data_IF_168906874105
#
_entry.id   IF_168906874105
#
_cell.length_a   1.000
_cell.length_b   1.000
_cell.length_c   1.000
_cell.angle_alpha   90.00
_cell.angle_beta   90.00
_cell.angle_gamma   90.00
#
_symmetry.space_group_name_H-M   'P 1'
#
loop_
_entity.id
_entity.type
_entity.pdbx_description
1 polymer ?
#
# COMPACT_ATOMS: atom_id res chain seq x y z
N UNK A 1 -45.07 21.20 -22.82
CA UNK A 1 -44.02 20.32 -22.75
C UNK A 1 -42.71 21.51 -22.18
N UNK A 2 -42.14 21.18 -21.26
CA UNK A 2 -40.87 21.44 -20.16
C UNK A 2 -40.32 20.23 -19.91
N UNK A 3 -39.24 19.98 -20.22
CA UNK A 3 -38.68 18.46 -20.15
C UNK A 3 -37.51 18.86 -18.93
N UNK A 4 -38.20 18.48 -17.48
CA UNK A 4 -36.75 19.32 -16.49
C UNK A 4 -36.48 17.80 -16.79
N UNK A 5 -34.84 18.29 -17.14
CA UNK A 5 -33.88 17.46 -17.43
C UNK A 5 -33.19 17.08 -16.11
N UNK A 6 -33.07 15.89 -15.66
CA UNK A 6 -32.54 15.22 -14.65
C UNK A 6 -31.46 15.62 -14.37
N UNK A 7 -31.35 16.50 -12.98
CA UNK A 7 -30.11 16.82 -11.95
C UNK A 7 -29.14 15.72 -11.96
N UNK A 8 -28.50 15.09 -12.92
CA UNK A 8 -26.96 14.66 -12.67
C UNK A 8 -26.43 15.44 -12.10
N UNK A 9 -26.19 15.90 -11.30
CA UNK A 9 -25.75 17.14 -9.98
C UNK A 9 -25.20 16.21 -8.92
N UNK A 10 -23.67 15.69 -8.97
CA UNK A 10 -22.57 15.10 -8.58
C UNK A 10 -22.80 14.04 -7.39
N UNK A 11 -22.52 12.65 -7.81
CA UNK A 11 -21.85 11.52 -6.88
C UNK A 11 -20.61 12.71 -6.37
N UNK A 12 -20.64 12.75 -5.24
CA UNK A 12 -19.24 12.63 -4.39
C UNK A 12 -19.02 11.14 -4.46
N UNK A 13 -17.87 11.54 -5.28
CA UNK A 13 -16.44 10.50 -5.53
C UNK A 13 -15.79 10.14 -3.91
N UNK A 14 -16.23 10.43 -2.65
CA UNK A 14 -15.57 10.41 -1.39
C UNK A 14 -16.30 8.76 -0.85
N UNK A 15 -15.26 7.87 -0.74
CA UNK A 15 -15.37 6.40 -0.54
C UNK A 15 -16.17 7.19 1.49
N UNK A 16 -17.49 6.50 1.86
CA UNK A 16 -17.90 6.76 3.59
C UNK A 16 -16.63 6.75 3.89
N UNK A 17 -16.24 7.91 4.60
CA UNK A 17 -15.59 7.56 5.57
C UNK A 17 -16.26 7.35 7.00
N UNK A 18 -15.46 6.34 6.91
CA UNK A 18 -15.37 4.99 8.21
C UNK A 18 -15.46 5.84 9.50
N UNK A 19 -15.95 6.52 10.15
CA UNK A 19 -16.40 6.92 10.81
C UNK A 19 -15.68 6.40 12.47
N UNK A 20 -16.27 5.32 12.47
CA UNK A 20 -15.79 4.26 13.71
C UNK A 20 -14.12 4.21 13.49
N UNK A 21 -13.63 3.93 12.84
CA UNK A 21 -12.21 4.26 11.94
C UNK A 21 -11.60 4.95 12.79
N UNK A 22 -12.01 6.62 12.28
CA UNK A 22 -11.50 8.33 12.38
C UNK A 22 -11.68 7.75 14.42
N UNK A 23 -12.80 7.59 14.96
CA UNK A 23 -12.86 7.59 16.25
C UNK A 23 -11.49 6.81 16.83
N UNK A 24 -11.74 5.36 16.99
CA UNK A 24 -10.28 4.78 16.73
C UNK A 24 -9.30 5.38 16.79
N UNK A 25 -8.72 5.92 15.73
CA UNK A 25 -7.54 6.04 15.22
C UNK A 25 -7.44 7.63 16.45
N UNK A 26 -8.48 8.37 16.70
CA UNK A 26 -8.55 9.11 17.44
C UNK A 26 -8.10 9.13 18.89
N UNK A 27 -8.32 7.58 19.51
CA UNK A 27 -8.32 6.74 20.78
C UNK A 27 -6.53 6.80 21.15
N UNK A 28 -6.00 6.82 20.01
CA UNK A 28 -4.37 6.80 20.01
C UNK A 28 -3.74 7.71 20.03
N UNK A 29 -2.73 8.16 20.82
CA UNK A 29 -1.24 8.80 20.65
C UNK A 29 -0.79 9.60 19.73
N UNK A 30 -0.51 10.78 19.60
CA UNK A 30 -0.13 11.22 17.83
C UNK A 30 0.77 10.47 17.26
N UNK A 31 1.91 9.58 17.71
CA UNK A 31 3.05 8.57 17.92
C UNK A 31 2.40 7.28 17.46
N UNK A 32 1.40 6.75 18.04
CA UNK A 32 0.39 5.71 17.25
C UNK A 32 -0.06 5.84 16.80
N UNK A 33 -0.81 6.85 15.94
CA UNK A 33 -1.67 7.36 15.02
C UNK A 33 -0.83 6.83 13.87
N UNK A 34 0.59 7.74 13.69
CA UNK A 34 1.74 7.48 12.98
C UNK A 34 1.85 6.16 12.50
N UNK A 35 2.12 5.19 13.85
CA UNK A 35 2.51 3.77 13.51
C UNK A 35 1.25 3.42 13.14
N UNK A 36 0.02 3.35 13.06
CA UNK A 36 -1.22 2.67 12.37
C UNK A 36 -1.29 3.37 10.73
N UNK A 37 -1.35 4.21 10.65
CA UNK A 37 -1.44 5.48 9.06
C UNK A 37 -0.40 5.25 8.86
N UNK A 38 1.15 5.06 9.19
CA UNK A 38 2.38 5.55 8.22
C UNK A 38 3.64 4.54 8.29
N UNK A 39 2.87 3.15 8.35
CA UNK A 39 3.85 2.16 8.19
C UNK A 39 3.38 1.12 7.22
N UNK A 40 3.14 2.30 5.96
CA UNK A 40 3.21 1.31 4.79
C UNK A 40 4.57 0.41 4.62
N UNK A 41 5.12 -0.44 5.75
CA UNK A 41 6.02 -1.23 5.78
C UNK A 41 6.70 -2.00 4.62
N UNK A 42 5.30 -2.26 3.91
CA UNK A 42 5.81 -3.09 3.14
C UNK A 42 6.27 -2.44 1.34
N UNK A 43 5.49 -0.92 0.78
CA UNK A 43 6.38 -0.36 -0.02
C UNK A 43 7.90 0.37 0.40
N UNK A 44 7.88 0.72 1.61
CA UNK A 44 8.91 0.91 1.66
C UNK A 44 10.26 -0.04 1.23
N UNK A 45 9.90 -1.47 2.33
CA UNK A 45 10.59 -2.62 2.19
C UNK A 45 10.75 -3.20 0.91
N UNK A 46 9.43 -2.85 0.02
CA UNK A 46 9.65 -3.12 -1.34
C UNK A 46 10.72 -2.17 -2.60
N UNK A 47 10.89 -0.67 -1.73
CA UNK A 47 11.47 -0.18 -2.26
C UNK A 47 13.34 -0.29 -2.24
N UNK A 48 13.57 -0.71 -0.55
CA UNK A 48 14.52 -0.72 -0.48
C UNK A 48 14.85 -2.57 -1.31
N UNK A 49 14.67 -3.49 -1.33
CA UNK A 49 14.78 -4.47 -2.06
C UNK A 49 14.91 -4.46 -3.36
N UNK A 50 14.00 -3.55 -3.88
CA UNK A 50 13.62 -3.28 -5.96
C UNK A 50 15.48 -2.58 -5.97
N UNK A 51 15.91 -1.23 -5.07
CA UNK A 51 17.24 -0.78 -5.04
C UNK A 51 18.66 -1.59 -5.09
N UNK A 52 18.02 -2.66 -4.14
CA UNK A 52 19.15 -3.57 -3.79
C UNK A 52 19.42 -4.68 -5.26
N UNK A 53 18.34 -4.95 -5.54
CA UNK A 53 18.06 -5.97 -6.85
C UNK A 53 18.72 -5.30 -8.45
N UNK A 54 18.31 -4.09 -8.52
CA UNK A 54 18.84 -3.32 -9.33
C UNK A 54 20.15 -2.77 -9.57
N UNK A 55 21.01 -2.89 -8.53
CA UNK A 55 22.11 -2.99 -8.15
C UNK A 55 23.22 -4.00 -8.48
N UNK A 56 22.46 -5.08 -7.89
CA UNK A 56 22.77 -6.56 -8.42
C UNK A 56 22.75 -7.15 -9.51
N UNK A 57 21.67 -6.71 -10.04
CA UNK A 57 21.23 -6.89 -11.73
C UNK A 57 21.04 -5.70 -12.47
N UNK A 58 22.13 -4.86 -13.06
CA UNK A 58 21.90 -3.58 -13.57
C UNK A 58 21.42 -3.87 -14.98
N UNK A 59 21.31 -5.08 -15.79
CA UNK A 59 21.21 -5.60 -17.14
C UNK A 59 19.48 -6.09 -16.95
N UNK A 60 19.10 -6.43 -16.04
CA UNK A 60 17.57 -6.77 -16.06
C UNK A 60 16.36 -5.51 -15.95
N UNK A 61 15.38 -5.80 -16.97
CA UNK A 61 14.67 -5.05 -17.09
C UNK A 61 13.74 -4.85 -15.58
N UNK A 62 12.84 -3.94 -15.26
CA UNK A 62 11.72 -3.72 -14.14
C UNK A 62 10.83 -4.90 -13.91
N UNK A 63 10.60 -5.17 -15.27
CA UNK A 63 9.72 -6.84 -14.98
C UNK A 63 10.21 -7.79 -14.27
N UNK A 64 11.60 -8.37 -14.97
CA UNK A 64 12.75 -9.27 -14.67
C UNK A 64 13.33 -8.72 -13.40
N UNK A 65 13.59 -7.42 -12.61
CA UNK A 65 13.22 -7.47 -11.16
C UNK A 65 12.63 -7.41 -10.50
N UNK A 66 11.13 -7.53 -11.41
CA UNK A 66 9.95 -7.78 -9.86
C UNK A 66 9.90 -9.20 -10.25
N UNK A 67 10.45 -10.19 -10.83
CA UNK A 67 10.63 -11.72 -10.84
C UNK A 67 11.51 -11.97 -9.38
N UNK A 68 12.48 -11.37 -9.72
CA UNK A 68 13.66 -11.55 -8.59
C UNK A 68 13.60 -10.73 -7.40
N UNK A 69 12.42 -9.96 -7.21
CA UNK A 69 11.70 -9.91 -5.82
C UNK A 69 10.52 -11.00 -5.45
N UNK A 70 10.25 -11.80 -6.28
CA UNK A 70 9.17 -12.74 -5.60
C UNK A 70 9.72 -13.76 -5.32
N UNK A 71 11.12 -14.21 -5.81
CA UNK A 71 12.06 -15.38 -5.70
C UNK A 71 12.52 -15.01 -4.19
N UNK A 72 12.87 -13.79 -4.01
CA UNK A 72 13.65 -13.46 -2.51
C UNK A 72 12.73 -13.64 -1.47
N UNK A 73 11.28 -12.86 -2.00
CA UNK A 73 10.25 -13.16 -0.68
C UNK A 73 10.08 -14.50 -0.76
N UNK A 74 10.23 -15.34 -1.62
CA UNK A 74 10.06 -17.13 -1.03
C UNK A 74 11.46 -17.93 -0.74
N UNK A 75 12.02 -16.81 -0.37
CA UNK A 75 13.85 -17.51 0.29
C UNK A 75 13.23 -17.03 1.57
N UNK A 76 13.34 -15.73 1.56
CA UNK A 76 13.03 -15.28 3.32
C UNK A 76 11.31 -15.87 3.70
N UNK A 77 10.81 -16.75 3.04
CA UNK A 77 9.65 -17.34 3.93
C UNK A 77 10.10 -18.56 4.63
N UNK A 78 10.88 -19.14 3.49
CA UNK A 78 11.76 -20.58 3.90
C UNK A 78 12.75 -20.69 4.90
N UNK A 79 13.20 -19.35 5.42
CA UNK A 79 14.19 -19.41 6.03
C UNK A 79 13.89 -18.40 7.34
N UNK A 80 12.46 -18.82 7.55
CA UNK A 80 11.74 -18.59 9.02
C UNK A 80 11.50 -19.82 9.10
N UNK A 81 12.04 -20.59 10.59
CA UNK A 81 11.45 -21.99 11.13
C UNK A 81 10.45 -21.17 11.45
N UNK A 82 8.95 -21.85 11.26
CA UNK A 82 7.76 -22.15 12.49
C UNK A 82 7.80 -22.01 13.74
N UNK A 83 6.98 -21.74 14.10
CA UNK A 83 6.93 -21.78 15.77
C UNK A 83 7.10 -22.97 16.17
#
# INVERSE_FOLDING_TARGET
MTETKPRDELRFRFDPVDIDQVRLLLSLSPGERVRVTSVDAQPLAKGLIMGRLRRQFPDLTAEELGFKFVEEIERAKQTRPGP
#
